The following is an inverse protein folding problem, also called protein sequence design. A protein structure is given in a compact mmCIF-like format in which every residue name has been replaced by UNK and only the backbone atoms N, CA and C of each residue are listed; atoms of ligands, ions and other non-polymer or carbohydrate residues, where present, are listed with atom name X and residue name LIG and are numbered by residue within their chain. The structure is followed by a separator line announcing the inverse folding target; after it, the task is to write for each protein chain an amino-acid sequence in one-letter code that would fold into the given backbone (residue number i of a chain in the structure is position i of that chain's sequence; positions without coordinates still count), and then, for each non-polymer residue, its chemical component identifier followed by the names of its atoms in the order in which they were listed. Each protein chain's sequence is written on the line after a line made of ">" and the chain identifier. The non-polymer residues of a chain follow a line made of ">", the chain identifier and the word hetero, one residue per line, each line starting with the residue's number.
data_IF_756756129485
#
_entry.id   IF_756756129485
#
_cell.length_a   1.000
_cell.length_b   1.000
_cell.length_c   1.000
_cell.angle_alpha   90.00
_cell.angle_beta   90.00
_cell.angle_gamma   90.00
#
_symmetry.space_group_name_H-M   'P 1'
#
loop_
_entity.id
_entity.type
_entity.pdbx_description
1 polymer ?
#
# COMPACT_ATOMS: atom_id res chain seq x y z
N UNK A 1 -17.27 7.07 5.53
CA UNK A 1 -15.99 7.50 5.17
C UNK A 1 -16.06 9.33 5.21
N UNK A 2 -15.00 9.87 5.70
CA UNK A 2 -15.33 11.50 5.29
C UNK A 2 -13.90 11.73 4.42
N UNK A 3 -13.68 12.79 3.96
CA UNK A 3 -12.74 13.32 2.69
C UNK A 3 -12.10 14.37 3.79
N UNK A 4 -10.44 14.16 3.47
CA UNK A 4 -9.58 14.82 3.85
C UNK A 4 -8.40 15.37 3.03
N UNK A 5 -8.47 16.60 2.62
CA UNK A 5 -7.40 16.95 2.03
C UNK A 5 -5.92 17.33 3.30
N UNK A 6 -4.78 16.99 2.20
CA UNK A 6 -3.28 17.48 3.09
C UNK A 6 -3.14 19.13 2.77
N UNK A 7 -2.27 19.46 3.61
CA UNK A 7 -1.85 20.46 3.51
C UNK A 7 -0.59 20.95 2.30
N UNK A 8 -1.41 21.45 1.52
CA UNK A 8 -0.65 22.28 0.00
C UNK A 8 -0.97 22.77 -0.98
N UNK A 9 -0.22 23.75 -1.79
CA UNK A 9 -0.70 24.59 -2.33
C UNK A 9 -1.40 24.14 -4.15
N UNK A 10 -0.58 22.54 -4.13
CA UNK A 10 -1.29 22.58 -5.29
C UNK A 10 -0.31 21.01 -5.38
N UNK A 11 -1.65 20.14 -6.40
CA UNK A 11 -0.66 19.08 -6.77
C UNK A 11 0.53 18.61 -7.65
N UNK A 12 1.35 17.80 -7.45
CA UNK A 12 2.47 17.59 -8.09
C UNK A 12 2.24 15.95 -8.39
N UNK A 13 3.11 15.88 -9.68
CA UNK A 13 3.73 13.90 -9.95
C UNK A 13 4.08 13.70 -9.44
N UNK A 14 3.80 12.50 -8.78
CA UNK A 14 4.05 11.18 -8.08
C UNK A 14 5.86 10.48 -8.49
N UNK A 15 5.47 10.31 -9.96
CA UNK A 15 6.68 9.76 -10.54
C UNK A 15 7.94 10.07 -10.65
N UNK A 16 8.43 10.95 -10.06
CA UNK A 16 9.30 11.70 -10.26
C UNK A 16 10.48 10.27 -9.67
N UNK A 17 12.01 10.30 -10.22
CA UNK A 17 12.63 9.04 -9.79
C UNK A 17 13.12 9.47 -8.53
N UNK A 18 13.06 8.74 -7.65
CA UNK A 18 13.48 9.05 -6.45
C UNK A 18 15.11 8.37 -6.48
N UNK A 19 16.29 8.80 -5.53
CA UNK A 19 17.31 8.91 -5.80
C UNK A 19 17.63 7.33 -5.91
N UNK A 20 18.50 6.79 -6.85
CA UNK A 20 19.11 4.95 -6.60
C UNK A 20 18.17 4.30 -6.88
N UNK A 21 17.20 4.94 -7.86
CA UNK A 21 16.00 4.26 -8.56
C UNK A 21 15.81 4.79 -9.98
N UNK A 22 15.82 3.22 -10.64
CA UNK A 22 15.78 3.41 -12.58
C UNK A 22 14.57 2.86 -12.91
N UNK A 23 14.56 2.76 -13.70
CA UNK A 23 13.88 1.09 -14.54
C UNK A 23 13.98 -0.24 -14.57
N UNK A 24 15.37 0.44 -14.05
CA UNK A 24 15.92 -1.49 -13.89
C UNK A 24 15.45 -1.77 -12.82
N UNK A 25 15.58 -1.04 -11.67
CA UNK A 25 15.33 -1.12 -10.62
C UNK A 25 14.41 -2.30 -9.77
N UNK A 26 14.75 -3.46 -9.01
CA UNK A 26 13.98 -4.19 -8.42
C UNK A 26 14.26 -4.52 -6.97
N UNK A 27 13.29 -4.28 -5.92
CA UNK A 27 13.40 -4.00 -4.57
C UNK A 27 12.78 -4.75 -3.72
N UNK A 28 12.85 -5.50 -3.02
CA UNK A 28 12.84 -6.38 -2.12
C UNK A 28 11.44 -5.55 -0.71
N UNK A 29 10.24 -5.30 -1.00
CA UNK A 29 9.61 -4.74 0.77
C UNK A 29 8.05 -5.79 0.47
N UNK A 30 7.95 -5.92 2.07
CA UNK A 30 6.81 -6.37 2.60
C UNK A 30 5.56 -5.29 1.95
N UNK A 31 4.25 -5.79 1.71
CA UNK A 31 2.94 -5.23 1.83
C UNK A 31 1.92 -6.25 2.20
N UNK A 32 0.81 -5.37 2.45
CA UNK A 32 -0.30 -5.88 2.79
C UNK A 32 -0.75 -5.45 1.15
N UNK A 33 -1.16 -6.74 0.24
CA UNK A 33 -2.66 -7.11 -1.15
C UNK A 33 -3.52 -7.70 -0.36
N UNK A 34 -4.57 -7.33 -1.64
CA UNK A 34 -6.20 -7.22 -1.35
C UNK A 34 -6.62 -8.24 -2.37
N UNK A 35 -6.01 -9.15 -2.74
CA UNK A 35 -6.45 -10.21 -3.78
C UNK A 35 -7.91 -11.29 -3.60
N UNK A 36 -7.70 -10.95 -1.95
CA UNK A 36 -9.18 -11.97 -1.01
C UNK A 36 -10.03 -10.84 -0.84
N UNK A 37 -9.81 -9.79 -1.31
CA UNK A 37 -10.78 -8.40 -0.63
C UNK A 37 -11.62 -8.01 -1.44
N UNK A 38 -12.56 -8.46 -1.71
CA UNK A 38 -14.02 -7.79 -2.41
C UNK A 38 -14.74 -6.62 -2.12
N UNK A 39 -14.42 -5.71 -0.89
CA UNK A 39 -15.10 -4.58 -0.38
C UNK A 39 -13.95 -3.60 -1.47
N UNK A 40 -12.70 -3.86 -1.14
CA UNK A 40 -11.70 -2.72 -1.49
C UNK A 40 -12.01 -3.05 -3.32
N UNK A 41 -11.75 -4.43 -3.72
CA UNK A 41 -12.59 -4.42 -5.23
C UNK A 41 -13.23 -3.49 -5.77
N UNK A 42 -14.46 -3.45 -5.15
CA UNK A 42 -15.49 -2.90 -5.28
C UNK A 42 -15.86 -1.30 -5.43
N UNK A 43 -14.72 -1.03 -4.25
CA UNK A 43 -14.78 0.71 -4.40
C UNK A 43 -14.01 0.79 -5.08
N UNK A 44 -12.64 -0.04 -5.84
CA UNK A 44 -11.82 0.59 -6.42
C UNK A 44 -12.52 0.92 -7.91
N UNK A 45 -13.43 -0.20 -8.59
CA UNK A 45 -14.49 -0.26 -9.31
C UNK A 45 -15.36 1.24 -9.74
N UNK A 46 -16.42 1.43 -8.24
CA UNK A 46 -16.94 2.09 -8.48
C UNK A 46 -16.32 3.77 -8.40
N UNK A 47 -14.86 3.85 -8.23
CA UNK A 47 -14.62 4.98 -8.54
C UNK A 47 -13.48 5.19 -9.91
N UNK A 48 -13.95 4.29 -10.18
CA UNK A 48 -12.52 4.29 -11.60
C UNK A 48 -13.45 4.86 -13.08
N UNK A 49 -14.37 5.27 -12.77
CA UNK A 49 -15.38 6.21 -13.90
C UNK A 49 -15.01 7.49 -13.54
N UNK A 50 -15.21 7.63 -12.44
CA UNK A 50 -14.55 9.58 -12.06
C UNK A 50 -12.67 9.59 -12.02
N UNK A 51 -11.98 8.84 -11.74
CA UNK A 51 -10.82 8.79 -11.68
C UNK A 51 -9.96 8.50 -13.39
N UNK A 52 -10.89 7.54 -14.25
CA UNK A 52 -10.35 7.80 -15.67
C UNK A 52 -10.96 8.97 -16.36
N UNK A 53 -11.75 9.60 -16.06
CA UNK A 53 -12.39 10.62 -16.69
C UNK A 53 -11.47 12.14 -16.43
N UNK A 54 -10.42 11.75 -15.40
CA UNK A 54 -9.71 13.36 -15.19
C UNK A 54 -8.10 13.27 -15.64
N UNK A 55 -7.99 14.19 -15.94
CA UNK A 55 -6.14 14.44 -16.87
C UNK A 55 -5.49 14.36 -15.54
N UNK A 56 -3.98 14.11 -15.91
CA UNK A 56 -3.22 13.91 -14.78
C UNK A 56 -3.15 12.95 -13.38
N UNK A 57 -4.36 11.70 -13.71
CA UNK A 57 -4.77 10.62 -12.62
C UNK A 57 -4.61 9.71 -13.12
N UNK A 58 -3.70 8.53 -12.43
CA UNK A 58 -3.39 7.49 -13.05
C UNK A 58 -4.10 6.34 -11.81
N UNK A 59 -5.43 5.71 -12.16
CA UNK A 59 -6.24 5.12 -11.50
C UNK A 59 -4.85 3.81 -11.38
N UNK A 60 -5.02 3.69 -10.21
CA UNK A 60 -4.16 2.41 -10.07
C UNK A 60 -5.26 0.67 -9.87
N UNK A 61 -4.77 -0.35 -10.92
CA UNK A 61 -6.04 -1.47 -11.31
C UNK A 61 -5.98 -2.32 -10.00
N UNK A 62 -7.25 -3.06 -9.74
CA UNK A 62 -7.39 -3.79 -8.60
C UNK A 62 -6.41 -4.57 -8.17
N UNK A 63 -5.49 -5.66 -9.40
CA UNK A 63 -4.27 -6.06 -8.67
C UNK A 63 -2.96 -5.25 -8.02
N UNK A 64 -2.96 -4.08 -8.21
CA UNK A 64 -1.79 -3.34 -7.66
C UNK A 64 -2.24 -2.73 -6.73
N UNK A 65 -3.36 -2.83 -6.07
CA UNK A 65 -4.00 -2.10 -4.95
C UNK A 65 -3.09 -2.51 -3.54
N UNK A 66 -2.25 -2.18 -2.81
CA UNK A 66 -1.24 -2.68 -1.46
C UNK A 66 -1.32 -1.27 -0.33
N UNK A 67 -1.12 -2.00 0.30
CA UNK A 67 -0.75 -1.21 1.80
C UNK A 67 0.92 -1.25 2.01
N UNK A 68 1.90 -0.47 1.68
CA UNK A 68 2.99 -0.17 1.81
C UNK A 68 3.46 -0.55 3.30
N UNK A 69 4.27 -1.40 3.49
CA UNK A 69 4.70 -1.64 5.15
C UNK A 69 6.32 -1.60 4.75
N UNK A 70 6.62 -2.63 5.03
CA UNK A 70 8.25 -2.65 4.93
C UNK A 70 9.44 -2.53 4.32
N UNK A 71 10.58 -1.63 3.67
CA UNK A 71 11.09 -2.11 2.70
C UNK A 71 12.79 -3.17 3.49
N UNK A 72 12.69 -3.61 2.18
CA UNK A 72 13.71 -4.51 2.56
C UNK A 72 14.96 -3.81 2.00
N UNK A 73 15.47 -3.96 0.76
CA UNK A 73 16.86 -3.33 -0.21
C UNK A 73 16.48 -3.89 -1.98
N UNK A 74 17.42 -3.26 -2.07
CA UNK A 74 17.49 -3.76 -4.01
C UNK A 74 17.63 -5.57 -3.92
N UNK A 75 16.93 -5.87 -4.87
CA UNK A 75 17.90 -7.32 -5.02
C UNK A 75 19.06 -7.72 -5.41
N UNK A 76 19.55 -7.30 -5.90
CA UNK A 76 20.94 -7.11 -5.98
C UNK A 76 21.85 -7.21 -4.65
N UNK A 77 21.29 -6.86 -3.53
CA UNK A 77 21.58 -6.51 -2.29
C UNK A 77 21.58 -7.69 -1.23
N UNK A 78 20.28 -8.29 -1.48
CA UNK A 78 20.13 -9.08 -0.74
C UNK A 78 19.91 -10.62 -1.46
N UNK A 79 20.48 -11.51 -0.76
CA UNK A 79 20.82 -12.93 -0.67
C UNK A 79 19.79 -13.89 -1.13
N UNK A 80 19.88 -14.96 -1.75
CA UNK A 80 18.57 -15.91 -1.52
C UNK A 80 18.16 -16.17 0.11
N UNK A 81 19.45 -16.51 0.83
CA UNK A 81 19.44 -17.14 1.98
C UNK A 81 18.63 -16.14 2.92
N UNK A 82 18.95 -14.72 3.02
CA UNK A 82 18.28 -13.87 3.52
C UNK A 82 16.59 -13.37 2.75
N UNK A 83 16.28 -13.84 1.45
CA UNK A 83 14.88 -13.68 1.33
C UNK A 83 14.49 -15.03 2.48
N UNK A 84 14.80 -15.87 1.78
CA UNK A 84 14.46 -17.53 2.57
C UNK A 84 14.00 -17.03 4.25
N UNK A 85 14.95 -16.95 4.99
CA UNK A 85 15.04 -16.26 6.54
C UNK A 85 13.81 -15.25 7.16
N UNK A 86 13.57 -14.09 5.72
CA UNK A 86 12.82 -13.01 6.25
C UNK A 86 11.37 -13.78 5.78
N UNK A 87 10.96 -14.75 4.67
CA UNK A 87 9.92 -15.31 4.34
C UNK A 87 9.39 -16.42 5.51
N UNK A 88 10.54 -17.39 6.50
CA UNK A 88 10.02 -17.97 7.31
C UNK A 88 9.74 -17.02 8.59
N UNK A 89 11.00 -16.10 8.87
CA UNK A 89 10.83 -15.36 10.32
C UNK A 89 9.30 -14.08 10.05
N UNK A 90 8.81 -13.86 8.55
CA UNK A 90 7.70 -12.93 9.02
C UNK A 90 6.40 -13.50 8.45
N UNK A 91 6.50 -13.80 6.91
CA UNK A 91 5.85 -14.51 6.39
C UNK A 91 4.95 -15.80 7.50
N UNK A 92 6.02 -16.64 7.13
CA UNK A 92 5.65 -17.80 8.68
C UNK A 92 4.82 -17.40 10.00
N UNK A 93 5.15 -16.52 10.75
CA UNK A 93 4.45 -15.99 11.37
C UNK A 93 3.56 -14.93 11.55
N UNK A 94 3.15 -14.62 10.69
CA UNK A 94 2.22 -13.58 10.15
C UNK A 94 1.28 -13.86 10.73
N UNK A 95 0.35 -15.24 10.98
CA UNK A 95 -0.84 -15.69 11.30
C UNK A 95 -1.04 -15.31 12.78
N UNK A 96 0.21 -15.92 13.29
CA UNK A 96 0.43 -15.75 14.91
C UNK A 96 -0.08 -14.41 15.70
N UNK A 97 0.57 -13.35 14.56
CA UNK A 97 0.38 -11.66 15.24
C UNK A 97 -1.23 -11.69 14.59
N UNK A 98 -1.39 -11.96 13.60
CA UNK A 98 -2.82 -11.41 12.47
C UNK A 98 -3.82 -11.83 12.82
N UNK A 99 -4.24 -13.55 12.67
CA UNK A 99 -5.11 -14.15 12.54
C UNK A 99 -5.69 -14.03 13.76
N UNK A 100 -7.96 -14.01 13.86
CA UNK A 100 -8.71 -13.69 14.88
C UNK A 100 -8.55 -12.67 15.40
N UNK A 101 -7.93 -11.09 14.90
CA UNK A 101 -7.61 -9.81 15.35
C UNK A 101 -8.65 -8.61 14.29
N UNK A 102 -8.81 -7.64 15.35
CA UNK A 102 -9.57 -6.48 14.49
C UNK A 102 -9.55 -6.56 13.10
N UNK A 103 -10.36 -6.10 12.07
CA UNK A 103 -10.53 -5.61 10.92
C UNK A 103 -9.42 -4.73 10.80
N UNK A 104 -8.99 -4.19 9.61
CA UNK A 104 -8.74 -2.88 9.22
C UNK A 104 -9.69 -2.19 8.62
N UNK A 105 -10.11 -0.49 9.20
CA UNK A 105 -11.19 0.05 8.62
C UNK A 105 -10.51 1.16 8.19
N UNK A 106 -10.73 1.42 6.62
CA UNK A 106 -10.68 2.91 5.62
C UNK A 106 -11.63 3.92 6.59
N UNK A 107 -11.72 4.40 6.80
CA UNK A 107 -12.72 5.71 7.47
C UNK A 107 -12.76 6.89 6.59
N UNK A 108 -11.35 7.19 5.87
CA UNK A 108 -10.91 8.89 5.53
C UNK A 108 -10.43 8.44 3.95
N UNK A 109 -11.16 9.40 2.82
CA UNK A 109 -10.49 9.38 1.49
C UNK A 109 -9.61 10.79 1.64
N UNK A 110 -7.95 10.30 1.93
CA UNK A 110 -7.19 11.32 1.35
C UNK A 110 -6.84 11.74 0.42
N UNK A 111 -6.69 12.80 0.49
CA UNK A 111 -6.19 13.63 -0.96
C UNK A 111 -5.37 14.43 -0.55
N UNK A 112 -3.80 13.69 -0.95
CA UNK A 112 -2.53 13.89 -1.03
C UNK A 112 -1.75 15.03 -2.30
N UNK A 113 -0.64 15.10 -1.80
CA UNK A 113 -0.11 16.27 -3.00
C UNK A 113 0.27 15.47 -3.93
N UNK A 114 0.12 14.07 -4.28
CA UNK A 114 0.49 13.10 -5.42
C UNK A 114 -0.20 12.52 -5.65
N UNK A 115 -1.39 11.60 -4.84
CA UNK A 115 -2.01 10.78 -4.83
C UNK A 115 -3.30 10.96 -4.08
N UNK A 116 -4.68 10.08 -4.59
CA UNK A 116 -5.72 9.60 -3.53
C UNK A 116 -5.70 8.67 -2.90
N UNK A 117 -6.05 8.55 -1.80
CA UNK A 117 -5.81 7.22 -0.74
C UNK A 117 -6.85 6.93 0.31
N UNK A 118 -7.07 5.92 0.01
CA UNK A 118 -8.16 5.32 1.35
C UNK A 118 -7.22 5.27 2.51
N UNK A 119 -7.58 6.02 3.94
CA UNK A 119 -6.77 5.95 5.42
C UNK A 119 -7.68 5.38 6.46
N UNK A 120 -7.00 5.18 7.61
CA UNK A 120 -7.42 4.75 8.62
C UNK A 120 -6.58 4.75 10.07
N UNK A 121 -7.53 3.98 11.18
CA UNK A 121 -6.45 3.93 12.01
C UNK A 121 -5.87 2.48 11.87
N UNK A 122 -4.17 2.21 12.25
CA UNK A 122 -4.21 1.02 12.73
C UNK A 122 -4.31 0.68 13.71
N UNK A 123 -4.61 -0.88 13.58
CA UNK A 123 -5.35 -1.63 14.83
C UNK A 123 -3.31 -2.05 15.24
N UNK A 124 -3.63 -2.44 16.37
CA UNK A 124 -1.82 -3.21 16.77
C UNK A 124 -1.40 -4.13 16.31
N UNK A 125 -2.06 -4.87 16.04
CA UNK A 125 -1.39 -5.97 15.28
C UNK A 125 -0.97 -5.58 14.13
N UNK A 126 -1.46 -4.27 13.31
CA UNK A 126 -0.42 -4.20 11.80
C UNK A 126 1.01 -3.38 12.46
N UNK A 127 0.60 -2.94 13.61
CA UNK A 127 1.49 -2.25 14.23
C UNK A 127 2.89 -2.91 14.30
N UNK A 128 2.43 -4.41 15.10
CA UNK A 128 3.33 -5.60 15.49
C UNK A 128 3.97 -6.03 14.57
N UNK A 129 2.87 -6.43 13.74
CA UNK A 129 3.78 -7.00 12.24
C UNK A 129 4.62 -5.92 11.28
N UNK A 130 4.15 -4.70 11.50
CA UNK A 130 5.16 -3.79 10.86
C UNK A 130 6.40 -4.22 11.58
N UNK A 131 6.89 -3.85 12.95
CA UNK A 131 7.58 -3.64 13.82
C UNK A 131 8.60 -5.22 13.60
N UNK A 132 7.77 -6.46 13.38
CA UNK A 132 8.41 -7.63 13.43
C UNK A 132 9.17 -7.35 12.33
N UNK A 133 8.61 -7.37 10.98
CA UNK A 133 9.28 -6.87 9.52
C UNK A 133 10.60 -6.28 9.87
N UNK A 134 10.34 -4.96 10.33
CA UNK A 134 11.52 -3.94 10.46
C UNK A 134 12.73 -4.95 11.68
N UNK A 135 12.50 -5.54 12.38
CA UNK A 135 13.78 -6.07 13.32
C UNK A 135 14.16 -7.33 12.65
N UNK A 136 13.28 -8.01 12.14
CA UNK A 136 13.89 -8.86 10.77
C UNK A 136 14.70 -8.37 9.85
N UNK A 137 14.58 -7.70 8.88
CA UNK A 137 15.59 -6.58 8.19
C UNK A 137 16.38 -5.98 8.87
N UNK A 138 16.51 -5.57 9.80
CA UNK A 138 17.59 -4.80 10.74
C UNK A 138 18.88 -6.11 10.94
N UNK A 139 18.13 -7.15 11.79
CA UNK A 139 18.68 -8.11 11.49
C UNK A 139 19.86 -9.01 10.14
N UNK A 140 18.53 -9.42 9.30
CA UNK A 140 19.39 -9.96 8.71
C UNK A 140 20.16 -9.10 7.32
N UNK A 141 19.56 -8.02 7.09
CA UNK A 141 20.03 -7.31 5.73
C UNK A 141 20.67 -5.86 6.41
N UNK A 142 20.64 -5.24 7.65
CA UNK A 142 21.16 -4.46 8.19
C UNK A 142 20.20 -2.87 7.91
N UNK A 143 20.75 -1.91 7.69
CA UNK A 143 20.86 -0.25 7.90
C UNK A 143 19.99 0.15 8.52
N UNK A 144 19.94 1.68 8.76
CA UNK A 144 18.78 2.62 9.94
C UNK A 144 17.88 2.11 9.60
N UNK A 145 16.93 2.05 11.22
CA UNK A 145 15.74 2.15 10.85
C UNK A 145 14.95 3.77 11.10
N UNK A 146 13.48 3.40 10.25
CA UNK A 146 12.56 4.87 10.36
C UNK A 146 11.69 4.38 11.48
N UNK A 147 11.62 3.68 12.31
CA UNK A 147 10.64 3.83 13.32
C UNK A 147 9.66 4.30 13.52
N UNK A 148 8.84 4.79 12.20
CA UNK A 148 7.95 6.13 11.82
C UNK A 148 6.58 5.09 12.07
N UNK A 149 5.61 6.04 13.36
CA UNK A 149 4.41 5.32 13.00
C UNK A 149 3.23 4.79 11.73
N UNK A 150 3.32 3.81 11.68
CA UNK A 150 2.32 3.32 10.49
C UNK A 150 1.13 3.81 10.87
N UNK A 151 0.69 4.62 9.53
CA UNK A 151 -0.73 4.91 8.83
C UNK A 151 -0.86 4.11 7.77
N UNK A 152 -1.50 3.37 8.14
CA UNK A 152 -2.78 2.42 6.95
C UNK A 152 -3.27 3.40 5.84
N UNK A 153 -2.43 3.01 4.56
CA UNK A 153 -3.12 3.61 3.61
C UNK A 153 -3.22 2.49 1.90
N UNK A 154 -3.94 2.67 1.24
CA UNK A 154 -4.14 2.20 0.12
C UNK A 154 -4.36 3.16 -1.06
N UNK A 155 -3.41 3.41 -1.91
CA UNK A 155 -3.53 4.43 -2.83
C UNK A 155 -4.45 3.70 -3.75
N UNK A 156 -5.51 4.40 -4.31
CA UNK A 156 -6.55 4.74 -5.24
C UNK A 156 -6.08 5.49 -6.58
N UNK A 157 -5.24 6.06 -6.48
CA UNK A 157 -4.58 7.07 -7.99
C UNK A 157 -3.62 7.49 -7.77
N UNK A 158 -2.62 7.77 -8.52
CA UNK A 158 -1.47 8.60 -8.09
C UNK A 158 -1.76 9.49 -9.17
N UNK A 159 -1.20 10.73 -9.15
CA UNK A 159 -1.36 11.77 -10.29
C UNK A 159 0.39 12.39 -10.78
N UNK A 160 0.50 12.36 -11.94
CA UNK A 160 1.35 13.27 -12.91
C UNK A 160 1.23 14.15 -12.65
N UNK A 161 0.95 15.43 -12.55
CA UNK A 161 0.58 16.56 -12.30
C UNK A 161 -0.42 17.27 -11.64
N UNK A 162 -0.73 18.68 -11.81
CA UNK A 162 -1.66 19.13 -11.41
C UNK A 162 -3.09 19.25 -12.44
N UNK A 163 -4.26 18.40 -10.69
CA UNK A 163 -5.49 17.77 -11.55
C UNK A 163 -6.55 19.04 -10.75
N UNK A 164 -7.26 18.71 -11.44
CA UNK A 164 -9.00 19.64 -10.86
C UNK A 164 -9.63 18.50 -9.65
N UNK A 165 -8.47 19.27 -8.60
CA UNK A 165 -9.58 18.92 -7.57
C UNK A 165 -10.77 18.99 -7.26
N UNK A 166 -11.27 19.77 -7.56
CA UNK A 166 -12.90 19.95 -7.40
C UNK A 166 -14.02 19.05 -7.89
N UNK A 167 -13.51 19.04 -9.70
CA UNK A 167 -13.87 17.22 -10.36
C UNK A 167 -14.10 16.29 -9.70
N UNK A 168 -12.45 16.05 -9.30
CA UNK A 168 -12.30 14.68 -8.27
C UNK A 168 -12.79 14.57 -7.17
N UNK A 169 -13.11 15.30 -6.40
CA UNK A 169 -13.33 15.52 -5.02
C UNK A 169 -15.64 15.62 -5.27
N UNK A 170 -15.86 16.14 -6.29
CA UNK A 170 -17.56 15.80 -6.37
C UNK A 170 -17.47 14.34 -7.00
N UNK A 171 -16.68 14.01 -7.97
CA UNK A 171 -17.21 12.51 -8.64
C UNK A 171 -17.25 11.54 -7.34
N UNK A 172 -15.84 11.58 -6.84
CA UNK A 172 -16.07 10.63 -5.21
C UNK A 172 -17.20 11.11 -4.70
N UNK A 173 -17.77 12.18 -3.84
CA UNK A 173 -18.89 12.23 -3.52
C UNK A 173 -20.05 11.51 -3.93
N UNK A 174 -20.66 12.00 -5.32
CA UNK A 174 -21.24 10.93 -6.31
C UNK A 174 -21.10 9.72 -6.51
N UNK A 175 -20.33 9.45 -6.18
CA UNK A 175 -19.89 7.67 -5.87
C UNK A 175 -20.21 6.65 -4.96
N UNK A 176 -20.76 8.06 -3.74
CA UNK A 176 -20.81 7.03 -2.52
C UNK A 176 -19.34 7.46 -1.48
N UNK A 177 -19.66 7.50 0.07
CA UNK A 177 -18.16 7.53 0.76
C UNK A 177 -19.07 6.58 1.78
N UNK A 178 -18.21 4.98 1.21
CA UNK A 178 -18.56 4.09 2.64
C UNK A 178 -17.36 3.56 3.40
N UNK A 179 -17.69 3.58 4.60
CA UNK A 179 -16.19 2.90 5.41
C UNK A 179 -15.73 1.43 4.78
N UNK A 180 -14.68 1.41 4.42
CA UNK A 180 -14.25 -0.06 3.92
C UNK A 180 -14.04 -0.70 4.88
N UNK A 181 -14.34 -2.19 5.71
CA UNK A 181 -13.75 -2.77 6.41
C UNK A 181 -12.93 -4.36 5.54
N UNK A 182 -11.86 -4.55 5.80
CA UNK A 182 -10.34 -5.20 5.07
C UNK A 182 -10.65 -6.18 6.32
N UNK A 183 -11.34 -7.54 6.11
CA UNK A 183 -11.09 -8.94 6.68
C UNK A 183 -10.21 -10.16 6.24
N UNK A 184 -9.44 -10.11 5.35
CA UNK A 184 -8.48 -11.01 4.44
C UNK A 184 -7.27 -10.16 3.53
N UNK A 185 -6.81 -9.29 4.41
CA UNK A 185 -5.64 -8.96 3.84
C UNK A 185 -4.39 -10.21 3.82
N UNK A 186 -3.47 -10.12 2.51
CA UNK A 186 -2.38 -11.16 2.14
C UNK A 186 -1.23 -10.33 2.79
N UNK A 187 -0.58 -10.49 3.46
CA UNK A 187 0.71 -10.44 3.87
C UNK A 187 1.73 -10.92 2.96
N UNK A 188 2.37 -10.11 2.11
CA UNK A 188 3.43 -10.69 1.16
C UNK A 188 4.92 -9.82 1.28
N UNK A 189 6.00 -10.71 0.95
CA UNK A 189 6.73 -10.31 0.36
C UNK A 189 7.28 -10.25 -1.22
N UNK A 190 7.48 -8.88 -1.50
CA UNK A 190 7.30 -8.69 -3.28
C UNK A 190 8.69 -8.42 -3.63
N UNK A 191 8.73 -8.56 -4.64
CA UNK A 191 9.80 -7.65 -5.71
C UNK A 191 9.34 -6.95 -6.50
N UNK A 192 9.21 -5.61 -5.86
CA UNK A 192 8.81 -4.95 -6.72
C UNK A 192 9.62 -3.91 -7.42
N UNK A 193 8.92 -3.29 -8.63
CA UNK A 193 9.22 -2.32 -9.55
C UNK A 193 8.65 -1.34 -10.30
N UNK A 194 8.88 -0.41 -11.11
CA UNK A 194 8.49 0.39 -11.13
C UNK A 194 8.04 0.57 -12.76
N UNK A 195 6.92 0.60 -13.62
CA UNK A 195 6.87 0.08 -14.67
C UNK A 195 6.15 1.39 -15.53
N UNK A 196 6.40 2.22 -15.90
CA UNK A 196 5.97 3.54 -16.27
C UNK A 196 5.00 4.56 -14.64
N UNK A 197 3.78 4.78 -15.13
CA UNK A 197 3.27 5.36 -13.98
C UNK A 197 2.75 4.25 -13.16
N UNK A 198 3.34 2.53 -12.99
CA UNK A 198 2.59 1.71 -12.07
C UNK A 198 3.35 0.77 -10.93
N UNK A 199 3.46 1.28 -10.42
CA UNK A 199 4.28 -0.19 -9.34
C UNK A 199 3.53 -1.51 -9.55
N UNK A 200 4.42 -2.49 -10.09
CA UNK A 200 4.00 -3.69 -10.19
C UNK A 200 4.77 -4.91 -9.65
N UNK A 201 4.61 -5.88 -9.04
CA UNK A 201 5.56 -7.24 -8.60
C UNK A 201 5.67 -8.64 -8.93
N UNK A 202 6.75 -8.93 -8.94
CA UNK A 202 6.37 -10.66 -8.45
C UNK A 202 6.10 -10.83 -6.96
N UNK A 203 5.52 -11.39 -6.74
CA UNK A 203 5.46 -12.16 -5.01
C UNK A 203 6.01 -13.33 -4.98
N UNK A 204 6.91 -13.21 -3.92
CA UNK A 204 8.39 -14.37 -3.71
C UNK A 204 7.56 -15.11 -2.64
N UNK A 205 6.74 -14.73 -1.45
CA UNK A 205 6.03 -15.27 -0.55
C UNK A 205 5.09 -14.28 0.06
N UNK A 206 3.82 -15.29 0.23
CA UNK A 206 2.90 -14.56 0.89
C UNK A 206 1.74 -15.43 1.97
N UNK A 207 1.16 -14.82 2.51
CA UNK A 207 0.45 -15.60 3.38
C UNK A 207 -0.66 -15.05 3.58
N UNK A 208 -2.62 -15.45 3.36
CA UNK A 208 -3.42 -14.74 3.52
C UNK A 208 -3.51 -14.72 5.54
N UNK A 209 -4.05 -13.61 5.90
CA UNK A 209 -4.45 -13.04 7.33
C UNK A 209 -5.97 -13.36 6.97
N UNK A 210 -6.29 -14.18 8.62
CA UNK A 210 -8.11 -14.21 8.35
C UNK A 210 -8.46 -13.11 9.91
N UNK A 211 -8.92 -12.05 9.54
CA UNK A 211 -9.14 -10.89 10.72
C UNK A 211 -10.63 -11.08 11.24
N UNK A 212 -11.10 -12.24 10.61
CA UNK A 212 -12.65 -12.49 11.21
C UNK A 212 -12.70 -12.99 12.67
N UNK A 213 -12.91 -12.03 13.39
CA UNK A 213 -13.36 -12.98 14.84
C UNK A 213 -14.66 -13.20 15.46
#
# INVERSE_FOLDING_TARGET
>A
MEIQRGDFEQTTSHWWWRPGWSPETRYFTFHLTFAEEPALTSVAERYSGTLTSLAHVDPIPTPWLHLTMTGVGHTCDVSDEIVDALCDRVIGDAANIADHQSPIIFDTLYLGKDGLSLTGQAPEWLTQLRRRQEEAVEELVGGPHNWSRIRPHVSLAYFDGQIDEAALLHGMRESGLDDIVITRPTVSLLELRRDGHLYRWCTVADRVLDLSA
#
